data_IF_830891861743
#
_entry.id   IF_830891861743
#
_cell.length_a   1.000
_cell.length_b   1.000
_cell.length_c   1.000
_cell.angle_alpha   90.00
_cell.angle_beta   90.00
_cell.angle_gamma   90.00
#
_symmetry.space_group_name_H-M   'P 1'
#
loop_
_entity.id
_entity.type
_entity.pdbx_description
1 polymer ?
#
# COMPACT_ATOMS: atom_id res chain seq x y z
N UNK A 1 -5.93 -8.52 24.58
CA UNK A 1 -5.65 -6.91 23.91
C UNK A 1 -4.65 -7.57 22.87
N UNK A 2 -5.42 -7.19 21.61
CA UNK A 2 -4.48 -7.50 20.54
C UNK A 2 -3.78 -6.32 19.87
N UNK A 3 -2.43 -5.76 20.24
CA UNK A 3 -1.90 -5.02 19.80
C UNK A 3 -1.70 -5.22 18.14
N UNK A 4 -2.69 -4.67 17.09
CA UNK A 4 -1.92 -4.33 15.93
C UNK A 4 -0.68 -4.11 15.55
N UNK A 5 0.46 -4.81 15.50
CA UNK A 5 1.82 -4.50 15.23
C UNK A 5 1.81 -3.75 13.40
N UNK A 6 1.16 -2.69 13.28
CA UNK A 6 0.65 -2.00 12.21
C UNK A 6 1.89 -1.30 12.24
N UNK A 7 3.28 -2.38 11.14
CA UNK A 7 3.87 -1.67 10.35
C UNK A 7 3.76 -0.22 10.05
N UNK A 8 3.96 0.74 10.08
CA UNK A 8 4.30 1.94 9.71
C UNK A 8 5.50 1.66 8.69
N UNK A 9 5.15 2.13 7.19
CA UNK A 9 6.49 2.04 5.94
C UNK A 9 6.78 3.50 6.11
N UNK A 10 7.84 4.05 7.14
CA UNK A 10 8.58 5.52 6.76
C UNK A 10 9.07 5.76 5.65
N UNK A 11 8.91 6.59 5.29
CA UNK A 11 9.33 7.51 3.81
C UNK A 11 8.62 6.34 2.38
N UNK A 12 7.42 5.71 2.31
CA UNK A 12 6.52 5.42 1.21
C UNK A 12 5.52 6.27 1.38
N UNK A 13 4.97 6.61 0.66
CA UNK A 13 3.69 7.72 0.66
C UNK A 13 2.46 6.16 -0.07
N UNK A 14 1.37 6.53 -0.06
CA UNK A 14 0.08 5.70 -0.62
C UNK A 14 0.06 6.83 -1.88
N UNK A 15 0.35 6.30 -3.46
CA UNK A 15 -0.15 7.14 -4.61
C UNK A 15 -1.64 7.35 -4.55
N UNK A 16 -2.09 6.58 -3.93
CA UNK A 16 -3.78 6.57 -4.29
C UNK A 16 -4.45 7.41 -3.34
N UNK A 17 -3.88 8.28 -2.48
CA UNK A 17 -4.20 8.72 -1.15
C UNK A 17 -2.65 9.78 -0.43
N UNK A 18 -2.49 9.70 -0.83
CA UNK A 18 -0.94 10.86 -0.25
C UNK A 18 -1.01 10.39 0.72
N UNK A 19 -1.08 9.64 1.24
CA UNK A 19 -1.07 9.13 2.92
C UNK A 19 0.32 7.93 3.56
N UNK A 20 0.22 8.07 4.79
CA UNK A 20 1.23 6.89 4.84
C UNK A 20 0.47 5.69 5.29
N UNK A 21 1.71 4.29 4.23
CA UNK A 21 0.77 3.51 4.46
C UNK A 21 1.24 2.77 5.70
N UNK A 22 0.12 2.15 5.95
CA UNK A 22 0.17 1.83 7.73
C UNK A 22 -0.55 -0.07 7.09
N UNK A 23 0.27 -0.74 7.47
CA UNK A 23 0.02 -2.66 7.28
C UNK A 23 0.69 -2.93 6.33
N UNK A 24 0.06 -3.60 5.49
CA UNK A 24 0.21 -3.90 4.40
C UNK A 24 0.41 -2.82 3.24
N UNK A 25 1.70 -3.02 2.64
CA UNK A 25 2.19 -2.20 1.12
C UNK A 25 1.91 -2.76 -0.11
N UNK A 26 1.14 -2.15 -0.87
CA UNK A 26 1.16 -2.90 -2.35
C UNK A 26 1.97 -2.04 -3.51
N UNK A 27 2.93 -2.98 -3.80
CA UNK A 27 3.89 -2.34 -5.18
C UNK A 27 3.20 -2.62 -6.08
N UNK A 28 2.77 -1.66 -7.10
CA UNK A 28 2.66 -2.40 -8.34
C UNK A 28 4.10 -3.23 -8.80
N UNK A 29 3.66 -3.53 -9.80
CA UNK A 29 5.23 -4.45 -10.53
C UNK A 29 5.45 -3.94 -11.90
N UNK A 30 4.34 -3.29 -12.11
CA UNK A 30 4.54 -2.98 -13.96
C UNK A 30 4.96 -0.92 -13.50
N UNK A 31 4.17 -0.44 -12.85
CA UNK A 31 4.89 1.30 -12.35
C UNK A 31 5.95 1.26 -11.65
N UNK A 32 6.89 2.14 -12.39
CA UNK A 32 7.77 2.65 -11.21
C UNK A 32 7.24 3.62 -10.20
N UNK A 33 7.54 2.88 -8.77
CA UNK A 33 7.08 4.13 -8.08
C UNK A 33 6.25 3.89 -7.26
N UNK A 34 4.74 3.45 -7.87
CA UNK A 34 3.35 3.35 -7.35
C UNK A 34 2.93 2.48 -5.96
N UNK A 35 2.88 3.01 -5.08
CA UNK A 35 3.12 2.12 -4.24
C UNK A 35 1.20 2.34 -3.37
N UNK A 36 0.44 1.89 -2.84
CA UNK A 36 -0.88 1.48 -2.12
C UNK A 36 -0.66 1.04 -0.56
N UNK A 37 -1.65 1.95 -0.16
CA UNK A 37 -1.48 1.28 1.22
C UNK A 37 -3.05 -0.09 1.22
N UNK A 38 -3.44 -0.64 1.76
CA UNK A 38 -4.23 -1.75 1.92
C UNK A 38 -5.69 -0.98 1.68
N UNK A 39 -6.02 -0.26 2.22
CA UNK A 39 -6.98 0.47 1.91
C UNK A 39 -7.31 1.48 0.43
N UNK A 40 -6.21 1.80 0.05
CA UNK A 40 -6.79 1.93 -1.40
C UNK A 40 -6.25 0.63 -2.12
N UNK A 41 -5.82 -0.52 -1.80
CA UNK A 41 -5.76 -1.35 -2.75
C UNK A 41 -7.39 -2.36 -2.68
N UNK A 42 -8.16 -1.99 -1.20
CA UNK A 42 -9.12 -3.04 -0.77
C UNK A 42 -10.37 -1.76 -1.61
N UNK A 43 -10.09 -0.49 -1.82
CA UNK A 43 -10.90 0.31 -3.14
C UNK A 43 -10.93 -0.30 -4.53
N UNK A 44 -9.75 -1.46 -4.77
CA UNK A 44 -9.29 -1.49 -5.96
C UNK A 44 -8.77 -0.44 -6.78
N UNK A 45 -8.34 0.81 -5.87
CA UNK A 45 -7.48 1.53 -7.15
C UNK A 45 -6.46 0.49 -7.99
N UNK A 46 -6.24 0.92 -8.99
CA UNK A 46 -4.85 0.93 -10.04
C UNK A 46 -5.36 -1.01 -10.35
N UNK A 47 -6.19 -0.87 -10.62
CA UNK A 47 -7.40 -2.73 -11.27
C UNK A 47 -6.53 -3.05 -12.45
N UNK A 48 -5.64 -2.48 -12.83
CA UNK A 48 -5.48 -2.30 -14.42
C UNK A 48 -4.13 -3.41 -14.54
N UNK A 49 -3.12 -3.34 -13.41
CA UNK A 49 -1.58 -3.60 -12.88
C UNK A 49 -1.63 -4.33 -11.57
N UNK A 50 -0.61 -5.57 -11.81
CA UNK A 50 -0.92 -6.94 -10.93
C UNK A 50 0.07 -5.43 -9.51
N UNK A 51 -0.49 -5.73 -8.41
CA UNK A 51 0.27 -5.25 -6.87
C UNK A 51 0.68 -6.52 -6.47
N UNK A 52 1.95 -6.43 -5.89
CA UNK A 52 2.90 -7.14 -5.07
C UNK A 52 2.51 -6.62 -3.37
N UNK A 53 1.89 -7.53 -2.48
CA UNK A 53 1.96 -7.20 -1.14
C UNK A 53 3.22 -7.17 -0.76
N UNK A 54 3.82 -6.27 -0.08
CA UNK A 54 4.50 -5.99 0.82
C UNK A 54 4.57 -6.05 2.25
N UNK A 55 5.12 -6.87 3.14
CA UNK A 55 4.61 -6.67 4.39
C UNK A 55 5.61 -5.71 5.22
#
# INVERSE_FOLDING_TARGET
>A
EATPNTTVHTGIACDGCQGSVVGNRYKCMECPDYDLCQACMDKNLHPEHNMAKLV
#
